data_IF_618520906556
#
_entry.id   IF_618520906556
#
_cell.length_a   1.000
_cell.length_b   1.000
_cell.length_c   1.000
_cell.angle_alpha   90.00
_cell.angle_beta   90.00
_cell.angle_gamma   90.00
#
_symmetry.space_group_name_H-M   'P 1'
#
loop_
_entity.id
_entity.type
_entity.pdbx_description
1 polymer ?
#
# COMPACT_ATOMS: atom_id res chain seq x y z
N UNK A 1 15.50 6.17 12.05
CA UNK A 1 15.42 5.28 11.78
C UNK A 1 16.32 4.31 10.29
N UNK A 2 17.62 3.83 10.91
CA UNK A 2 18.31 3.22 9.62
C UNK A 2 17.91 1.98 8.89
N UNK A 3 17.60 1.90 7.90
CA UNK A 3 16.57 0.85 7.42
C UNK A 3 17.86 -0.28 7.34
N UNK A 4 18.96 0.63 6.32
CA UNK A 4 19.84 -0.59 6.31
C UNK A 4 20.64 -1.32 7.08
N UNK A 5 20.84 -0.89 8.46
CA UNK A 5 21.14 -1.25 9.48
C UNK A 5 20.23 -2.45 10.01
N UNK A 6 18.76 -2.44 10.05
CA UNK A 6 18.07 -3.64 10.52
C UNK A 6 17.88 -4.85 8.93
N UNK A 7 18.15 -4.60 8.16
CA UNK A 7 18.51 -5.30 6.87
C UNK A 7 19.58 -6.63 7.21
N UNK A 8 20.73 -5.33 7.17
CA UNK A 8 21.87 -6.11 7.36
C UNK A 8 21.75 -7.14 8.90
N UNK A 9 21.34 -6.60 9.32
CA UNK A 9 20.88 -7.36 10.86
C UNK A 9 20.22 -8.88 10.86
N UNK A 10 19.28 -8.93 9.82
CA UNK A 10 18.33 -9.84 9.32
C UNK A 10 19.44 -10.98 8.49
N UNK A 11 19.50 -10.17 7.72
CA UNK A 11 20.89 -10.82 6.93
C UNK A 11 21.58 -11.68 7.95
N UNK A 12 22.35 -11.07 8.49
CA UNK A 12 23.79 -11.83 9.95
C UNK A 12 22.45 -12.78 10.56
N UNK A 13 20.96 -12.84 10.94
CA UNK A 13 20.10 -13.84 11.69
C UNK A 13 20.16 -15.01 10.40
N UNK A 14 20.32 -14.72 9.19
CA UNK A 14 20.13 -16.02 8.41
C UNK A 14 18.63 -15.54 7.07
N UNK A 15 17.66 -14.54 7.61
CA UNK A 15 16.97 -13.89 6.67
C UNK A 15 17.30 -13.66 5.43
N UNK A 16 16.21 -14.57 4.63
CA UNK A 16 16.43 -14.29 3.18
C UNK A 16 15.36 -13.66 3.03
N UNK A 17 15.55 -12.75 1.59
CA UNK A 17 14.82 -11.75 1.16
C UNK A 17 14.80 -12.13 -0.36
N UNK A 18 13.13 -12.01 -1.02
CA UNK A 18 12.83 -11.92 -2.57
C UNK A 18 12.28 -10.33 -2.39
N UNK A 19 12.83 -9.75 -3.56
CA UNK A 19 12.25 -8.39 -3.86
C UNK A 19 11.96 -8.20 -5.02
N UNK A 20 10.46 -7.86 -5.33
CA UNK A 20 10.00 -7.44 -6.85
C UNK A 20 9.85 -6.08 -6.89
N UNK A 21 10.37 -5.86 -7.50
CA UNK A 21 10.27 -4.30 -8.07
C UNK A 21 10.95 -4.10 -9.51
N UNK A 22 9.99 -2.78 -10.36
CA UNK A 22 10.52 -2.43 -11.54
C UNK A 22 11.76 -1.85 -11.61
N UNK A 23 12.43 -1.42 -10.24
CA UNK A 23 13.66 -0.69 -10.08
C UNK A 23 14.71 -1.28 -9.35
N UNK A 24 16.07 -1.18 -9.67
CA UNK A 24 17.02 -1.31 -8.63
C UNK A 24 16.97 -0.34 -7.65
N UNK A 25 16.31 -0.96 -6.67
CA UNK A 25 15.99 0.16 -5.36
C UNK A 25 17.38 -0.63 -4.41
N UNK A 26 17.34 0.47 -4.17
CA UNK A 26 18.49 0.02 -2.10
C UNK A 26 18.00 -1.35 -1.74
N UNK A 27 16.79 -1.34 -2.04
CA UNK A 27 16.79 -3.13 -1.17
C UNK A 27 17.01 -4.25 -2.08
N UNK A 28 16.71 -3.98 -3.71
CA UNK A 28 17.07 -4.85 -4.48
C UNK A 28 18.67 -5.80 -4.74
N UNK A 29 19.76 -5.10 -3.89
CA UNK A 29 21.10 -5.09 -3.03
C UNK A 29 21.28 -6.41 -2.53
N UNK A 30 20.01 -6.40 -1.44
CA UNK A 30 20.35 -7.45 -0.40
C UNK A 30 19.49 -8.43 -0.38
N UNK A 31 18.92 -8.43 -1.93
CA UNK A 31 18.11 -9.42 -2.23
C UNK A 31 18.75 -10.29 -2.48
N UNK A 32 17.86 -11.98 -1.97
CA UNK A 32 18.90 -13.22 -2.58
C UNK A 32 17.77 -13.74 -4.21
N UNK A 33 16.28 -13.28 -4.50
CA UNK A 33 15.72 -13.56 -5.51
C UNK A 33 15.74 -11.50 -5.97
N UNK A 34 16.38 -11.78 -6.97
CA UNK A 34 15.21 -10.21 -7.21
C UNK A 34 14.58 -10.25 -8.29
N UNK A 35 13.50 -9.55 -8.37
CA UNK A 35 12.34 -9.75 -9.62
C UNK A 35 12.09 -8.34 -10.43
N UNK A 36 12.45 -8.21 -11.39
CA UNK A 36 12.38 -7.07 -12.11
C UNK A 36 11.15 -7.34 -13.26
N UNK A 37 10.04 -6.78 -12.87
CA UNK A 37 8.60 -6.66 -13.59
C UNK A 37 8.44 -5.82 -14.46
N UNK A 38 7.53 -5.62 -15.37
CA UNK A 38 7.13 -4.32 -16.31
C UNK A 38 6.26 -4.08 -14.75
N UNK A 39 6.31 -2.61 -15.06
CA UNK A 39 5.12 -2.38 -13.84
C UNK A 39 3.51 -2.22 -14.03
N UNK A 40 2.72 -3.18 -12.95
CA UNK A 40 1.43 -3.27 -13.41
C UNK A 40 1.19 -4.51 -13.37
N UNK A 41 1.94 -5.74 -13.19
CA UNK A 41 1.93 -6.85 -13.39
C UNK A 41 1.86 -7.52 -11.79
N UNK A 42 2.18 -7.19 -11.28
CA UNK A 42 2.09 -8.24 -9.50
C UNK A 42 0.95 -8.52 -9.22
N UNK A 43 0.14 -8.24 -10.02
CA UNK A 43 -1.06 -9.75 -9.46
C UNK A 43 -1.25 -10.80 -10.16
N UNK A 44 -0.19 -10.78 -11.36
CA UNK A 44 -0.35 -12.32 -12.12
C UNK A 44 1.22 -12.89 -11.47
N UNK A 45 1.96 -12.14 -10.72
CA UNK A 45 3.13 -12.73 -10.21
C UNK A 45 2.87 -13.80 -8.43
N UNK A 46 1.72 -12.95 -8.10
CA UNK A 46 1.15 -13.05 -6.73
C UNK A 46 0.58 -14.24 -7.26
N UNK A 47 -0.25 -14.32 -8.06
CA UNK A 47 -1.28 -15.39 -8.40
C UNK A 47 -0.36 -17.20 -8.64
N UNK A 48 0.91 -16.39 -9.51
CA UNK A 48 1.86 -18.00 -9.87
C UNK A 48 2.24 -18.26 -8.91
N UNK A 49 2.43 -17.42 -7.71
CA UNK A 49 3.43 -17.44 -6.70
C UNK A 49 2.57 -18.33 -5.57
N UNK A 50 1.09 -18.34 -5.21
CA UNK A 50 0.20 -19.16 -4.60
C UNK A 50 0.23 -20.23 -5.78
N UNK A 51 -0.03 -20.26 -6.67
CA UNK A 51 -0.27 -21.80 -7.46
C UNK A 51 0.84 -22.58 -7.20
N UNK A 52 2.35 -21.96 -7.43
CA UNK A 52 3.40 -22.79 -7.09
C UNK A 52 3.26 -23.31 -5.74
N UNK A 53 3.50 -22.48 -4.55
CA UNK A 53 3.11 -22.98 -3.29
C UNK A 53 2.26 -24.28 -3.22
N UNK A 54 1.21 -23.91 -3.60
CA UNK A 54 0.25 -24.63 -3.45
C UNK A 54 -0.40 -25.91 -4.08
N UNK A 55 0.39 -26.19 -5.59
CA UNK A 55 0.86 -27.50 -6.43
C UNK A 55 2.03 -28.14 -5.42
N UNK A 56 2.75 -27.44 -5.07
CA UNK A 56 3.86 -28.68 -4.34
C UNK A 56 3.63 -28.90 -2.89
N UNK A 57 2.08 -28.45 -2.43
CA UNK A 57 2.17 -28.50 -1.09
C UNK A 57 3.03 -27.63 0.02
N UNK A 58 3.26 -27.06 -0.29
CA UNK A 58 4.42 -25.69 0.48
C UNK A 58 3.92 -25.05 0.99
N UNK A 59 2.39 -24.89 1.20
CA UNK A 59 1.38 -24.26 2.49
C UNK A 59 1.42 -24.67 3.66
N UNK A 60 1.37 -23.97 4.50
CA UNK A 60 1.39 -24.25 6.28
C UNK A 60 -0.26 -25.19 5.95
N UNK A 61 0.20 -26.07 6.15
CA UNK A 61 -1.08 -27.14 6.40
C UNK A 61 -2.00 -27.04 7.42
N UNK A 62 -1.47 -27.03 8.72
CA UNK A 62 -2.11 -26.81 9.83
C UNK A 62 -2.28 -25.57 10.06
N UNK A 63 -1.95 -24.40 10.04
CA UNK A 63 -1.86 -22.85 9.95
C UNK A 63 -3.75 -23.27 8.74
N UNK A 64 -3.78 -23.65 7.50
CA UNK A 64 -4.90 -23.36 6.96
C UNK A 64 -5.83 -24.28 7.07
N UNK A 65 -6.00 -25.28 7.56
CA UNK A 65 -6.92 -26.17 8.27
C UNK A 65 -7.88 -25.16 9.81
N UNK A 66 -6.49 -24.50 10.11
CA UNK A 66 -7.53 -23.86 11.29
C UNK A 66 -7.91 -22.26 11.33
N UNK A 67 -7.47 -21.86 10.15
CA UNK A 67 -7.60 -20.30 9.97
C UNK A 67 -7.93 -19.48 8.69
N UNK A 68 -8.00 -20.34 7.68
CA UNK A 68 -7.79 -20.22 6.16
C UNK A 68 -8.91 -20.89 5.97
N UNK A 69 -10.46 -20.33 5.12
CA UNK A 69 -11.51 -20.62 4.46
C UNK A 69 -11.17 -20.20 3.11
N UNK A 70 -11.87 -21.02 1.71
CA UNK A 70 -11.97 -20.62 0.77
C UNK A 70 -10.65 -21.39 0.00
N UNK A 71 -9.68 -22.22 0.80
CA UNK A 71 -8.56 -22.35 -0.23
C UNK A 71 -8.78 -23.51 -1.50
N UNK A 72 -9.75 -24.26 -1.71
CA UNK A 72 -10.36 -24.68 -3.04
C UNK A 72 -10.69 -23.27 -3.90
N UNK A 73 -10.92 -22.65 -3.90
CA UNK A 73 -11.58 -21.89 -4.86
C UNK A 73 -10.63 -20.44 -5.05
N UNK A 74 -9.46 -20.07 -4.14
CA UNK A 74 -8.41 -19.51 -4.47
C UNK A 74 -7.39 -20.78 -5.62
N UNK A 75 -7.07 -22.12 -5.48
CA UNK A 75 -6.76 -22.70 -5.93
C UNK A 75 -7.15 -22.77 -7.60
N UNK A 76 -8.41 -22.90 -7.49
CA UNK A 76 -8.96 -22.65 -8.77
C UNK A 76 -8.99 -20.99 -9.68
N UNK A 77 -9.01 -19.93 -8.96
CA UNK A 77 -8.80 -18.90 -9.01
C UNK A 77 -7.29 -18.47 -9.85
N UNK A 78 -6.32 -19.18 -9.23
CA UNK A 78 -4.61 -19.15 -9.53
C UNK A 78 -4.51 -19.95 -10.46
N UNK A 79 -5.05 -21.15 -10.77
CA UNK A 79 -4.63 -22.12 -11.63
C UNK A 79 -4.40 -22.14 -13.03
N UNK A 80 -5.23 -20.63 -13.52
CA UNK A 80 -4.86 -20.27 -15.05
C UNK A 80 -2.96 -19.28 -14.80
N UNK A 81 -2.60 -19.14 -13.92
CA UNK A 81 -1.46 -18.36 -13.81
C UNK A 81 -0.40 -19.14 -13.44
N UNK A 82 0.37 -20.07 -14.75
CA UNK A 82 1.09 -21.00 -14.70
C UNK A 82 2.53 -19.37 -14.64
N UNK A 83 3.65 -20.04 -14.02
CA UNK A 83 4.97 -19.49 -13.75
C UNK A 83 5.50 -19.05 -15.20
N UNK A 84 5.32 -19.56 -16.25
CA UNK A 84 5.24 -19.26 -18.00
C UNK A 84 4.47 -17.92 -18.16
N UNK A 85 3.07 -17.99 -18.19
CA UNK A 85 2.27 -17.35 -18.28
C UNK A 85 1.98 -15.89 -17.55
N UNK A 86 2.31 -16.18 -16.25
CA UNK A 86 2.57 -14.67 -15.21
C UNK A 86 4.12 -13.97 -15.50
N UNK A 87 5.27 -14.80 -16.22
CA UNK A 87 6.00 -14.04 -16.24
C UNK A 87 6.48 -13.66 -17.62
N UNK A 88 6.00 -14.06 -18.68
CA UNK A 88 5.92 -13.66 -20.19
C UNK A 88 4.88 -12.18 -20.09
N UNK A 89 3.80 -12.36 -19.43
CA UNK A 89 3.41 -11.02 -19.11
C UNK A 89 3.76 -9.91 -18.10
N UNK A 90 4.36 -10.10 -17.13
CA UNK A 90 5.69 -9.61 -16.23
C UNK A 90 6.83 -8.97 -16.99
N UNK A 91 7.32 -9.89 -17.95
CA UNK A 91 9.05 -9.79 -18.52
C UNK A 91 9.74 -9.69 -18.00
N UNK A 92 9.62 -11.19 -17.32
CA UNK A 92 10.45 -11.69 -16.35
C UNK A 92 10.79 -13.08 -16.71
N UNK A 93 12.16 -13.65 -16.12
CA UNK A 93 11.98 -15.05 -16.35
C UNK A 93 11.00 -15.90 -15.33
N UNK A 94 10.83 -17.15 -15.75
CA UNK A 94 9.69 -17.85 -15.08
C UNK A 94 10.77 -18.67 -13.87
N UNK A 95 11.55 -19.20 -14.21
CA UNK A 95 12.37 -19.61 -13.17
C UNK A 95 12.48 -18.56 -11.80
N UNK A 96 12.82 -17.76 -11.76
CA UNK A 96 12.57 -16.47 -10.92
C UNK A 96 11.23 -17.20 -9.84
N UNK A 97 10.31 -17.16 -10.22
CA UNK A 97 9.12 -17.64 -9.65
C UNK A 97 8.89 -18.59 -8.28
N UNK A 98 9.31 -19.72 -9.88
CA UNK A 98 9.58 -20.98 -8.96
C UNK A 98 10.67 -20.80 -8.29
N UNK A 99 11.74 -20.33 -8.19
CA UNK A 99 12.96 -19.96 -7.27
C UNK A 99 12.20 -19.45 -5.89
N UNK A 100 11.39 -18.39 -5.96
CA UNK A 100 11.23 -17.50 -4.84
C UNK A 100 9.87 -18.47 -4.27
N UNK A 101 8.76 -18.84 -5.05
CA UNK A 101 7.81 -20.07 -4.65
C UNK A 101 8.92 -21.09 -3.44
N UNK A 102 9.63 -21.97 -3.99
CA UNK A 102 10.45 -22.48 -3.42
C UNK A 102 11.31 -22.35 -2.30
N UNK A 103 11.73 -21.00 -2.19
CA UNK A 103 12.58 -20.16 -0.85
C UNK A 103 11.39 -19.67 -0.08
N UNK A 104 10.32 -19.47 0.09
CA UNK A 104 9.08 -19.15 0.84
C UNK A 104 8.80 -20.79 1.43
N UNK A 105 8.58 -21.54 0.29
CA UNK A 105 7.91 -23.17 1.15
C UNK A 105 8.85 -23.58 2.11
N UNK A 106 10.53 -23.07 1.73
CA UNK A 106 11.58 -23.73 2.61
C UNK A 106 11.61 -23.17 3.74
N UNK A 107 11.34 -21.69 3.99
CA UNK A 107 11.15 -20.85 5.05
C UNK A 107 10.68 -21.82 6.46
N UNK A 108 10.98 -21.57 7.30
CA UNK A 108 10.61 -21.54 8.64
C UNK A 108 9.50 -20.58 9.31
N UNK A 109 9.39 -19.31 8.68
CA UNK A 109 8.31 -18.30 8.65
C UNK A 109 8.94 -17.42 7.72
N UNK A 110 7.29 -17.13 7.17
CA UNK A 110 7.48 -16.18 5.59
C UNK A 110 6.63 -15.33 6.23
N UNK A 111 7.16 -14.02 5.53
CA UNK A 111 6.27 -12.66 5.98
C UNK A 111 6.26 -12.18 4.26
N UNK A 112 5.06 -11.37 4.26
CA UNK A 112 4.75 -10.96 2.65
C UNK A 112 4.36 -9.54 3.00
N UNK A 113 4.96 -7.86 2.47
CA UNK A 113 4.03 -7.19 2.48
C UNK A 113 4.30 -6.13 1.26
N UNK A 114 3.75 -5.36 0.68
CA UNK A 114 3.64 -4.70 -0.41
C UNK A 114 3.94 -2.94 0.63
N UNK A 115 3.75 -2.35 -0.46
CA UNK A 115 3.69 -0.72 -0.34
C UNK A 115 3.20 0.14 -1.31
N UNK A 116 3.50 1.33 -1.02
CA UNK A 116 2.70 2.60 -2.10
C UNK A 116 2.24 2.09 -3.77
N UNK A 117 3.79 2.09 -4.19
CA UNK A 117 3.51 1.01 -5.21
C UNK A 117 2.71 0.04 -5.61
N UNK A 118 2.31 -0.50 -5.39
CA UNK A 118 1.44 -1.78 -5.35
C UNK A 118 0.33 -1.36 -5.25
N UNK A 119 -0.08 -0.31 -3.98
CA UNK A 119 -1.15 0.13 -3.94
C UNK A 119 -2.10 1.23 -4.63
N UNK A 120 -1.32 1.79 -5.79
CA UNK A 120 -1.48 2.70 -6.41
C UNK A 120 -1.48 2.30 -8.14
N UNK A 121 -1.50 0.73 -7.90
CA UNK A 121 -2.20 0.08 -9.46
C UNK A 121 -3.08 -0.01 -9.72
N UNK A 122 -3.26 -0.63 -11.15
CA UNK A 122 -4.59 -0.46 -11.78
C UNK A 122 -5.59 -1.99 -10.94
N UNK A 123 -4.84 -2.82 -10.30
CA UNK A 123 -5.24 -3.96 -10.17
C UNK A 123 -5.22 -4.00 -8.16
N UNK A 124 -5.10 -3.10 -7.60
CA UNK A 124 -4.11 -2.45 -6.15
C UNK A 124 -5.19 -3.68 -5.15
N UNK A 125 -6.55 -3.97 -5.60
CA UNK A 125 -6.98 -4.28 -4.45
C UNK A 125 -7.13 -5.90 -4.59
N UNK A 126 -6.79 -6.46 -5.42
CA UNK A 126 -6.88 -7.77 -6.43
C UNK A 126 -5.19 -8.30 -5.77
N UNK A 127 -4.22 -7.53 -6.20
CA UNK A 127 -3.01 -7.43 -5.53
C UNK A 127 -2.55 -7.66 -4.02
N UNK A 128 -3.29 -6.96 -3.59
CA UNK A 128 -2.95 -7.17 -2.36
C UNK A 128 -3.95 -7.72 -1.13
N UNK A 129 -4.90 -8.45 -1.80
CA UNK A 129 -5.69 -9.38 -1.82
C UNK A 129 -4.63 -10.74 -2.06
N UNK A 130 -4.06 -10.82 -2.72
CA UNK A 130 -3.61 -12.05 -3.43
C UNK A 130 -1.80 -11.93 -2.42
N UNK A 131 -1.46 -10.73 -2.31
CA UNK A 131 -0.60 -10.57 -1.11
C UNK A 131 -0.76 -11.25 0.08
N UNK A 132 -1.62 -10.74 0.77
CA UNK A 132 -2.27 -11.09 2.02
C UNK A 132 -2.43 -12.34 1.73
N UNK A 133 -3.27 -13.18 1.14
CA UNK A 133 -3.58 -14.88 0.80
C UNK A 133 -2.23 -15.59 0.72
N UNK A 134 -1.35 -15.13 -0.29
CA UNK A 134 0.36 -15.93 -0.02
C UNK A 134 0.45 -15.97 1.52
N UNK A 135 0.51 -14.71 2.39
CA UNK A 135 0.94 -14.73 3.23
C UNK A 135 0.28 -15.58 4.33
N UNK A 136 -1.01 -15.74 4.12
CA UNK A 136 -1.84 -16.52 5.10
C UNK A 136 -1.88 -18.18 4.44
N UNK A 137 -1.84 -18.55 3.45
CA UNK A 137 -1.45 -19.63 3.03
C UNK A 137 0.11 -20.27 3.87
N UNK A 138 0.97 -19.65 4.02
CA UNK A 138 2.21 -19.66 4.30
C UNK A 138 2.35 -19.54 5.79
N UNK A 139 1.29 -19.02 6.98
CA UNK A 139 1.16 -18.81 8.24
C UNK A 139 2.01 -18.16 8.63
N UNK A 140 2.13 -16.89 7.76
CA UNK A 140 2.91 -15.44 7.73
C UNK A 140 2.65 -14.27 9.12
N UNK A 141 1.30 -14.96 9.58
CA UNK A 141 1.17 -14.30 10.84
C UNK A 141 1.51 -14.32 12.05
N UNK A 142 1.27 -13.67 13.06
CA UNK A 142 1.68 -13.59 15.00
C UNK A 142 0.71 -14.62 14.88
N UNK A 143 1.54 -15.42 16.19
CA UNK A 143 0.69 -16.61 16.45
C UNK A 143 0.66 -16.32 18.26
N UNK A 144 0.31 -17.68 19.26
CA UNK A 144 0.57 -16.71 20.49
C UNK A 144 1.31 -17.22 21.05
N UNK A 145 2.46 -16.36 21.63
CA UNK A 145 3.90 -16.39 22.27
C UNK A 145 5.03 -15.54 21.49
N UNK A 146 4.36 -15.01 20.22
CA UNK A 146 4.98 -14.42 19.37
C UNK A 146 5.40 -12.92 19.78
N UNK A 147 6.32 -12.02 19.26
CA UNK A 147 6.55 -10.57 19.66
C UNK A 147 5.75 -9.81 18.87
N UNK A 148 4.49 -9.21 19.43
CA UNK A 148 4.04 -7.97 18.49
C UNK A 148 4.82 -6.61 17.76
N UNK A 149 5.44 -7.28 16.86
CA UNK A 149 6.46 -6.08 16.26
C UNK A 149 5.72 -4.43 16.27
N UNK A 150 4.67 -4.31 16.45
CA UNK A 150 4.01 -2.26 16.14
C UNK A 150 3.11 -2.90 17.51
N UNK A 151 2.86 -2.66 18.92
CA UNK A 151 1.59 -2.84 19.85
C UNK A 151 1.38 -1.92 19.69
N UNK A 152 0.92 -0.74 18.76
CA UNK A 152 0.79 0.82 19.28
C UNK A 152 1.06 1.39 20.17
N UNK A 153 0.58 2.49 19.86
CA UNK A 153 1.05 3.91 20.93
C UNK A 153 -0.07 3.95 21.88
N UNK A 154 -1.17 4.26 21.48
CA UNK A 154 -2.34 4.73 22.20
C UNK A 154 -3.59 4.31 22.28
N UNK A 155 -3.19 2.64 21.96
CA UNK A 155 -4.21 1.46 21.84
C UNK A 155 -3.79 0.15 21.73
N UNK A 156 -3.84 0.28 23.45
CA UNK A 156 -3.12 -1.19 23.73
C UNK A 156 -4.69 -2.05 23.08
N UNK A 157 -4.72 -2.96 21.89
CA UNK A 157 -5.11 -3.92 21.51
C UNK A 157 -4.99 -5.10 22.55
N UNK A 158 -6.45 -6.11 22.36
CA UNK A 158 -6.20 -7.66 23.27
C UNK A 158 -5.40 -8.44 22.27
N UNK A 159 -4.35 -9.15 23.24
CA UNK A 159 -3.60 -9.82 22.11
C UNK A 159 -3.67 -11.29 22.10
N UNK A 160 -5.04 -11.85 21.04
CA UNK A 160 -5.52 -12.84 20.94
C UNK A 160 -5.24 -13.33 19.76
N UNK A 161 -5.43 -14.94 19.95
CA UNK A 161 -5.47 -16.05 18.79
C UNK A 161 -6.05 -16.06 18.17
N UNK A 162 -6.71 -15.46 17.60
CA UNK A 162 -7.92 -15.21 16.83
C UNK A 162 -8.12 -14.81 15.25
N UNK A 163 -8.91 -15.27 14.11
CA UNK A 163 -9.34 -14.65 13.07
C UNK A 163 -10.14 -13.74 13.14
N UNK A 164 -10.19 -12.23 13.44
CA UNK A 164 -10.71 -11.18 13.03
C UNK A 164 -11.88 -11.14 12.05
N UNK A 165 -13.24 -11.18 12.29
CA UNK A 165 -13.60 -10.94 10.66
C UNK A 165 -13.18 -9.60 10.21
N UNK A 166 -13.81 -9.85 8.65
CA UNK A 166 -13.62 -8.57 8.25
C UNK A 166 -14.88 -7.81 8.71
N UNK A 167 -14.31 -6.12 8.86
CA UNK A 167 -14.65 -5.38 8.83
C UNK A 167 -15.06 -4.59 7.80
N UNK A 168 -16.95 -5.18 7.34
CA UNK A 168 -17.52 -4.55 5.82
C UNK A 168 -17.65 -2.85 6.03
N UNK A 169 -17.70 -1.96 6.42
CA UNK A 169 -17.87 -0.88 6.65
C UNK A 169 -18.56 -0.42 5.35
N UNK A 170 -17.82 -0.40 4.62
CA UNK A 170 -17.37 -0.31 2.57
C UNK A 170 -19.23 -0.83 2.39
N UNK A 171 -19.76 -1.86 2.95
CA UNK A 171 -20.93 -2.37 2.88
C UNK A 171 -22.72 -1.38 3.48
N UNK A 172 -21.95 -0.69 4.00
CA UNK A 172 -22.97 -0.34 5.17
C UNK A 172 -23.07 1.34 4.78
N UNK A 173 -24.20 2.27 5.15
CA UNK A 173 -24.71 3.13 5.06
C UNK A 173 -23.57 4.12 5.97
N UNK A 174 -23.26 5.52 5.63
CA UNK A 174 -23.67 6.02 3.97
C UNK A 174 -22.44 5.70 3.36
N UNK A 175 -23.04 5.45 1.75
CA UNK A 175 -22.46 5.33 0.96
C UNK A 175 -21.99 6.78 0.32
N UNK A 176 -21.19 6.38 -0.80
CA UNK A 176 -20.67 7.16 -1.85
C UNK A 176 -21.77 7.54 -2.43
N UNK A 177 -21.87 8.77 -3.64
CA UNK A 177 -22.83 9.04 -4.56
C UNK A 177 -22.37 8.08 -5.78
N UNK A 178 -21.21 8.71 -6.10
CA UNK A 178 -20.39 8.25 -7.05
C UNK A 178 -19.88 6.88 -7.18
N UNK A 179 -20.11 5.88 -6.07
CA UNK A 179 -20.10 4.17 -6.08
C UNK A 179 -21.12 3.79 -4.65
N UNK A 180 -20.97 2.63 -5.03
CA UNK A 180 -21.40 1.60 -4.58
C UNK A 180 -20.88 1.28 -3.39
N UNK A 181 -20.54 2.14 -2.58
CA UNK A 181 -19.30 1.69 -1.43
C UNK A 181 -19.48 3.01 -0.19
N UNK A 182 -19.45 2.79 0.81
CA UNK A 182 -19.45 3.54 1.97
C UNK A 182 -17.71 3.31 2.71
N UNK A 183 -18.05 3.94 3.90
CA UNK A 183 -16.74 3.95 4.54
C UNK A 183 -15.49 3.38 4.73
N UNK A 184 -14.25 3.45 4.47
CA UNK A 184 -13.27 2.61 4.62
C UNK A 184 -12.31 2.81 6.05
N UNK A 185 -12.54 2.47 7.14
CA UNK A 185 -11.68 2.93 8.26
C UNK A 185 -12.42 3.81 8.86
N UNK A 186 -13.92 4.25 8.75
CA UNK A 186 -14.50 5.58 9.12
C UNK A 186 -14.19 6.95 8.57
N UNK A 187 -13.86 6.50 6.97
CA UNK A 187 -13.48 7.71 6.54
C UNK A 187 -14.11 7.26 4.70
N UNK A 188 -14.42 8.83 3.86
CA UNK A 188 -14.94 8.52 2.58
C UNK A 188 -13.63 8.43 1.81
N UNK A 189 -13.67 7.69 1.15
CA UNK A 189 -12.47 7.67 -0.07
C UNK A 189 -12.10 8.84 -0.71
N UNK A 190 -10.75 9.25 -0.34
CA UNK A 190 -10.49 10.41 -1.02
C UNK A 190 -10.20 10.84 -2.54
N UNK A 191 -10.06 9.45 -3.20
CA UNK A 191 -10.56 8.90 -4.57
C UNK A 191 -11.25 9.27 -4.98
N UNK A 192 -12.67 9.10 -4.92
CA UNK A 192 -13.93 9.80 -5.45
C UNK A 192 -14.45 11.11 -5.10
N UNK A 193 -13.82 11.93 -3.89
CA UNK A 193 -14.18 13.14 -4.31
C UNK A 193 -14.04 14.16 -4.97
N UNK A 194 -13.35 13.90 -6.21
CA UNK A 194 -13.34 14.93 -7.38
C UNK A 194 -15.37 14.71 -7.97
N UNK A 195 -15.31 13.33 -8.07
CA UNK A 195 -16.93 12.67 -8.97
C UNK A 195 -17.56 13.06 -6.85
N UNK A 196 -17.86 13.22 -6.65
CA UNK A 196 -18.52 13.49 -5.69
C UNK A 196 -18.73 15.26 -5.51
N UNK A 197 -18.53 15.96 -5.65
CA UNK A 197 -17.72 17.03 -5.99
C UNK A 197 -18.68 17.78 -7.45
N UNK A 198 -18.27 17.08 -8.30
CA UNK A 198 -18.73 17.52 -9.91
C UNK A 198 -20.52 17.02 -9.98
N UNK A 199 -20.55 15.62 -9.43
CA UNK A 199 -21.71 14.86 -9.66
C UNK A 199 -23.32 16.13 -9.12
N UNK A 200 -23.44 16.39 -10.13
CA UNK A 200 -25.09 17.22 -9.93
C UNK A 200 -26.04 16.10 -9.12
N UNK A 201 -26.42 17.08 -8.18
CA UNK A 201 -27.31 17.16 -6.65
C UNK A 201 -27.71 17.95 -5.51
N UNK A 202 -28.92 17.66 -5.38
CA UNK A 202 -28.83 18.52 -3.89
C UNK A 202 -27.74 18.16 -2.71
N UNK A 203 -27.30 16.94 -2.59
CA UNK A 203 -26.46 16.45 -1.60
C UNK A 203 -24.88 16.58 -2.69
N UNK A 204 -24.68 17.25 -3.41
CA UNK A 204 -23.37 17.46 -3.90
C UNK A 204 -22.32 18.18 -2.98
N UNK A 205 -21.28 17.93 -2.29
CA UNK A 205 -20.26 18.46 -1.75
C UNK A 205 -20.19 19.96 -2.66
N UNK A 206 -20.00 21.30 -1.57
CA UNK A 206 -20.34 22.46 -2.37
C UNK A 206 -19.11 23.42 -1.32
N UNK A 207 -18.50 22.89 -0.46
CA UNK A 207 -17.52 23.22 -0.04
C UNK A 207 -16.33 22.42 0.92
N UNK A 208 -15.30 22.43 1.08
CA UNK A 208 -14.30 21.78 2.17
C UNK A 208 -13.12 22.46 2.92
N UNK A 209 -13.13 21.73 4.03
CA UNK A 209 -12.29 22.22 5.05
C UNK A 209 -10.76 20.82 5.02
N UNK A 210 -9.84 21.57 4.21
CA UNK A 210 -8.64 20.73 4.02
C UNK A 210 -7.89 21.60 5.52
N UNK A 211 -7.16 20.07 6.01
CA UNK A 211 -5.84 20.23 6.94
C UNK A 211 -5.40 19.54 6.97
N UNK A 212 -3.87 19.97 6.97
CA UNK A 212 -2.06 19.42 6.64
C UNK A 212 -2.29 19.01 5.37
N UNK A 213 -2.92 18.82 4.04
CA UNK A 213 -3.27 18.17 2.90
C UNK A 213 -3.43 19.05 1.73
N UNK A 214 -2.73 19.28 1.01
CA UNK A 214 -2.75 20.38 -0.42
C UNK A 214 -3.28 19.10 -1.73
N UNK A 215 -4.73 19.47 -1.68
CA UNK A 215 -5.52 18.51 -2.80
C UNK A 215 -4.87 19.17 -3.84
N UNK A 216 -4.17 20.62 -4.23
CA UNK A 216 -3.89 20.86 -5.80
C UNK A 216 -2.74 20.40 -6.19
N UNK A 217 -1.86 19.24 -5.87
CA UNK A 217 -0.63 18.58 -6.07
C UNK A 217 -1.13 17.82 -7.90
N UNK A 218 -2.32 17.55 -7.49
CA UNK A 218 -3.07 16.48 -8.78
C UNK A 218 -4.34 17.43 -9.73
N UNK A 219 -3.93 17.21 -10.92
CA UNK A 219 -4.54 17.49 -11.66
C UNK A 219 -6.22 17.31 -11.58
N UNK A 220 -6.33 15.75 -11.38
CA UNK A 220 -7.88 15.42 -11.19
C UNK A 220 -8.78 16.17 -10.28
N UNK A 221 -7.96 16.68 -9.38
CA UNK A 221 -9.34 17.23 -8.20
C UNK A 221 -8.97 18.78 -8.70
N UNK A 222 -8.80 19.47 -9.84
CA UNK A 222 -8.54 20.85 -10.19
C UNK A 222 -9.79 21.41 -10.54
N UNK A 223 -10.85 20.73 -11.24
CA UNK A 223 -11.89 21.04 -11.87
C UNK A 223 -13.35 20.90 -10.95
N UNK A 224 -12.73 19.63 -9.77
CA UNK A 224 -13.78 20.04 -8.51
C UNK A 224 -13.07 20.69 -7.73
N UNK A 225 -11.89 21.29 -7.50
CA UNK A 225 -11.89 22.61 -6.95
C UNK A 225 -12.43 23.73 -7.21
N UNK A 226 -12.41 23.99 -8.21
CA UNK A 226 -12.99 25.24 -8.96
C UNK A 226 -14.41 25.19 -8.92
N UNK A 227 -15.15 23.55 -8.68
CA UNK A 227 -16.85 23.62 -9.10
C UNK A 227 -16.95 23.53 -7.32
N UNK A 228 -16.05 23.90 -6.47
CA UNK A 228 -16.89 24.04 -4.70
C UNK A 228 -16.72 25.28 -4.93
N UNK A 229 -17.57 25.95 -4.36
CA UNK A 229 -18.90 27.31 -4.20
C UNK A 229 -17.37 27.53 -2.75
N UNK A 230 -16.57 26.84 -2.05
CA UNK A 230 -15.58 27.37 -0.72
C UNK A 230 -15.03 26.42 -0.51
N UNK A 231 -13.49 26.55 -0.22
CA UNK A 231 -12.51 25.98 0.30
C UNK A 231 -11.71 26.52 1.71
N UNK A 232 -11.78 25.58 2.55
CA UNK A 232 -10.55 26.60 3.80
C UNK A 232 -10.03 25.73 3.84
N UNK A 233 -8.42 26.24 3.78
CA UNK A 233 -7.39 25.58 4.52
C UNK A 233 -6.53 26.15 5.31
N UNK A 234 -6.22 24.93 6.33
CA UNK A 234 -5.24 25.08 7.24
C UNK A 234 -4.16 24.04 7.30
N UNK A 235 -2.97 24.71 6.82
CA UNK A 235 -2.31 24.26 6.53
C UNK A 235 -1.37 23.72 7.76
N UNK A 236 -0.15 23.11 7.75
CA UNK A 236 1.16 23.30 8.62
C UNK A 236 2.02 23.88 7.82
N UNK A 237 2.31 24.32 6.55
CA UNK A 237 3.19 25.03 6.03
C UNK A 237 2.43 26.01 4.53
N UNK A 238 2.84 26.62 4.91
CA UNK A 238 2.12 27.95 3.27
C UNK A 238 2.24 27.49 2.27
N UNK A 239 0.75 26.65 1.64
CA UNK A 239 -0.13 26.00 0.41
C UNK A 239 -0.06 27.21 -0.57
N UNK A 240 -0.10 26.62 -2.18
CA UNK A 240 -0.33 27.46 -2.91
C UNK A 240 -1.77 28.08 -3.25
N UNK A 241 -2.50 27.38 -2.51
CA UNK A 241 -3.98 27.14 -2.89
C UNK A 241 -4.95 28.02 -2.32
N UNK A 242 -4.77 28.66 -1.11
CA UNK A 242 -6.05 29.40 -0.07
C UNK A 242 -6.41 30.51 -0.03
N UNK A 243 -7.68 30.54 -0.17
CA UNK A 243 -8.66 31.74 -0.51
C UNK A 243 -8.59 32.49 1.16
N UNK A 244 -8.13 31.76 2.25
CA UNK A 244 -8.06 32.08 3.65
C UNK A 244 -7.59 31.08 3.97
N UNK A 245 -6.27 31.34 4.74
CA UNK A 245 -5.36 30.77 5.92
C UNK A 245 -5.25 31.08 7.18
N UNK A 246 -5.86 30.28 8.51
CA UNK A 246 -5.86 30.46 9.64
C UNK A 246 -4.49 29.81 10.06
N UNK A 247 -3.63 30.53 10.25
CA UNK A 247 -2.12 30.50 10.85
C UNK A 247 -2.46 29.26 12.26
N UNK A 248 -2.03 28.17 11.84
CA UNK A 248 -1.94 27.34 12.86
C UNK A 248 -0.15 27.24 13.37
N UNK A 249 0.22 26.71 14.61
CA UNK A 249 1.38 26.27 15.50
C UNK A 249 1.80 24.82 15.08
N UNK A 250 3.05 24.40 14.58
CA UNK A 250 3.52 23.33 14.33
C UNK A 250 2.92 21.99 15.39
N UNK A 251 3.03 20.92 15.05
CA UNK A 251 2.47 19.91 16.43
C UNK A 251 3.55 19.62 17.31
N UNK A 252 4.77 19.92 16.62
CA UNK A 252 6.05 19.79 17.86
C UNK A 252 6.36 20.77 18.56
N UNK A 253 5.65 21.67 18.62
CA UNK A 253 5.17 23.02 19.90
C UNK A 253 4.61 22.93 20.61
N UNK A 254 3.79 21.28 21.09
CA UNK A 254 3.09 21.16 21.88
C UNK A 254 2.94 19.89 22.75
N UNK A 255 3.68 18.46 21.83
CA UNK A 255 4.07 17.09 22.17
C UNK A 255 5.30 16.98 22.82
N UNK A 256 5.22 17.35 23.88
CA UNK A 256 6.13 16.75 24.76
C UNK A 256 6.16 15.06 25.38
N UNK A 257 5.80 14.67 24.44
CA UNK A 257 5.87 12.38 24.79
C UNK A 257 6.65 11.90 24.07
N UNK A 258 7.94 12.22 24.07
CA UNK A 258 9.12 11.28 24.03
C UNK A 258 9.06 10.16 25.59
N UNK A 259 8.62 8.72 25.62
CA UNK A 259 8.96 8.26 26.37
C UNK A 259 10.47 8.43 26.97
N UNK A 260 10.98 8.96 27.96
CA UNK A 260 12.52 9.62 28.74
C UNK A 260 13.54 8.92 29.14
N UNK A 261 12.93 7.72 28.46
CA UNK A 261 14.16 6.91 28.55
C UNK A 261 14.61 5.56 27.54
N UNK A 262 15.23 5.80 26.64
CA UNK A 262 16.31 5.23 25.39
C UNK A 262 17.76 5.64 25.95
N UNK A 263 17.98 4.62 26.52
CA UNK A 263 19.80 4.96 26.26
C UNK A 263 20.00 5.53 25.46
N UNK A 264 21.42 6.95 25.64
CA UNK A 264 21.83 7.46 24.83
C UNK A 264 22.73 6.76 23.91
N UNK A 265 22.75 6.67 22.49
CA UNK A 265 22.97 6.13 21.74
C UNK A 265 24.27 7.87 21.34
N UNK A 266 25.34 7.54 21.26
CA UNK A 266 26.51 8.59 21.06
C UNK A 266 26.94 8.49 19.94
N UNK A 267 26.33 9.54 19.49
CA UNK A 267 26.70 9.16 17.58
C UNK A 267 26.66 11.35 18.20
N UNK A 268 28.47 11.69 17.82
CA UNK A 268 28.74 13.19 18.51
C UNK A 268 28.32 13.87 17.30
N UNK A 269 27.38 15.30 17.25
CA UNK A 269 27.84 16.25 16.92
C UNK A 269 28.73 16.23 15.87
N UNK A 270 28.75 16.36 14.49
CA UNK A 270 29.71 16.78 13.56
C UNK A 270 28.86 17.88 12.65
N UNK A 271 29.02 19.25 13.12
CA UNK A 271 28.65 20.57 12.00
C UNK A 271 28.68 19.57 10.74
N UNK A 272 27.68 19.93 9.80
CA UNK A 272 27.44 19.76 8.30
C UNK A 272 27.16 21.14 8.00
N UNK A 273 28.21 21.98 7.73
CA UNK A 273 28.14 22.93 6.84
C UNK A 273 28.12 22.80 5.13
N UNK A 274 26.85 23.83 4.60
CA UNK A 274 26.39 23.54 3.75
C UNK A 274 24.78 23.41 3.18
N UNK A 275 23.90 24.65 2.71
CA UNK A 275 23.24 24.64 2.06
C UNK A 275 23.00 24.09 0.67
N UNK A 276 22.06 22.46 0.15
CA UNK A 276 22.01 22.14 -0.91
C UNK A 276 20.89 22.31 -1.33
N UNK A 277 21.10 22.83 -2.41
CA UNK A 277 20.54 24.00 -3.24
C UNK A 277 20.01 23.19 -4.13
N UNK A 278 18.31 23.58 -4.90
CA UNK A 278 17.83 22.54 -5.43
C UNK A 278 17.94 22.15 -6.87
N UNK A 279 17.39 20.79 -6.83
CA UNK A 279 17.90 19.96 -8.25
C UNK A 279 17.30 20.93 -9.28
N UNK A 280 18.56 20.62 -10.20
CA UNK A 280 18.17 21.59 -12.24
C UNK A 280 17.35 20.32 -12.54
N UNK A 281 16.29 20.37 -12.77
CA UNK A 281 15.21 19.20 -13.50
C UNK A 281 13.96 19.01 -13.32
N UNK A 282 13.36 20.08 -12.52
CA UNK A 282 11.75 20.34 -11.85
C UNK A 282 11.01 21.16 -13.59
N UNK A 283 11.26 20.31 -14.59
CA UNK A 283 10.54 20.57 -16.28
C UNK A 283 9.74 19.84 -15.88
N UNK A 284 8.59 20.38 -16.14
CA UNK A 284 7.16 19.60 -16.58
C UNK A 284 7.54 18.36 -17.39
N UNK A 285 6.60 16.93 -16.86
CA UNK A 285 6.74 16.10 -17.87
C UNK A 285 5.45 16.88 -18.81
N UNK A 286 5.72 16.29 -19.97
CA UNK A 286 4.45 16.53 -21.34
C UNK A 286 3.26 15.81 -20.88
N UNK A 287 2.24 16.26 -21.15
CA UNK A 287 0.88 15.64 -21.49
C UNK A 287 0.93 14.63 -22.26
N UNK A 288 0.78 13.36 -22.15
CA UNK A 288 0.57 12.82 -23.35
C UNK A 288 -1.32 13.14 -24.11
N UNK A 289 -1.74 13.59 -25.28
CA UNK A 289 -2.74 13.58 -26.02
C UNK A 289 -4.37 12.45 -25.28
N UNK A 290 -5.20 13.20 -24.88
CA UNK A 290 -6.70 12.48 -24.87
C UNK A 290 -7.10 11.55 -24.76
N UNK A 291 -6.49 10.57 -23.32
CA UNK A 291 -7.26 9.50 -22.95
C UNK A 291 -8.88 9.42 -22.46
N UNK A 292 -9.46 10.77 -23.09
CA UNK A 292 -10.79 10.37 -22.42
C UNK A 292 -12.22 10.43 -23.40
N UNK A 293 -11.87 10.02 -24.70
CA UNK A 293 -12.19 9.69 -26.47
C UNK A 293 -12.67 8.01 -26.65
N UNK A 294 -13.23 7.63 -25.14
CA UNK A 294 -13.51 5.40 -25.40
C UNK A 294 -14.20 5.09 -24.34
N UNK A 295 -15.12 5.81 -23.63
CA UNK A 295 -16.31 6.01 -22.67
C UNK A 295 -18.01 6.13 -23.39
N UNK A 296 -18.30 5.64 -24.42
CA UNK A 296 -19.67 5.32 -25.16
C UNK A 296 -20.44 4.80 -23.56
N UNK A 297 -21.37 5.24 -23.46
CA UNK A 297 -22.82 4.87 -22.54
C UNK A 297 -23.18 3.73 -22.72
N UNK A 298 -22.95 2.63 -22.30
CA UNK A 298 -23.85 1.60 -22.50
C UNK A 298 -25.36 1.81 -22.33
N UNK A 299 -25.89 1.53 -23.61
CA UNK A 299 -27.76 1.55 -23.40
C UNK A 299 -28.05 0.39 -22.54
N UNK A 300 -29.08 0.92 -21.39
CA UNK A 300 -30.20 0.36 -21.58
C UNK A 300 -31.39 -0.23 -21.61
N UNK A 301 -32.41 -0.82 -21.75
CA UNK A 301 -32.84 -1.61 -22.79
C UNK A 301 -33.97 -1.04 -23.22
#
# INVERSE_FOLDING_TARGET
MNINAHIRSAKKRGVKFIVIDPRKTEMARFADIFIQPRPGHDTGLFAALIRLVLDNGWHNKAFCERYVSGLDELRAAVAPFTPEHAAAAAGVDPQLLIDAAAMLGAAKKACIGSGTGHNMAAFSNTSEHLSEALNAILGGYVLAGDVIPNPGIFYRRPEVEMVAPPNRTWEQEPKCRSADYGLLMGEFPASVLPDEILMPGKDKIRAMFVVGANPMIHDLIEDAIVACDGMIEIPEQLSQAAGFVPQQRRLFEHIGAYPREVPAFSAGRKEVPGQIDPWPGSGRCPRPPDARQGRTPAGSP
#
